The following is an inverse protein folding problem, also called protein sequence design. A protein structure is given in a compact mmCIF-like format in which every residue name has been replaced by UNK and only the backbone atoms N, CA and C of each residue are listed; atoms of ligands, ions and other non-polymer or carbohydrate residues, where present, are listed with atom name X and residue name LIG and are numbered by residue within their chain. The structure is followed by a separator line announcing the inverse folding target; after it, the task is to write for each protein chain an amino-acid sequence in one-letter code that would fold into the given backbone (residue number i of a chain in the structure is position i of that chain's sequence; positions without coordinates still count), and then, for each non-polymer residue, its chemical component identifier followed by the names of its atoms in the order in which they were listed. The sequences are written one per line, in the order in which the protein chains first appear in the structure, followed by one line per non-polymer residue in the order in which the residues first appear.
data_IF_107864842466
#
_entry.id   IF_107864842466
#
_cell.length_a   1.000
_cell.length_b   1.000
_cell.length_c   1.000
_cell.angle_alpha   90.00
_cell.angle_beta   90.00
_cell.angle_gamma   90.00
#
_symmetry.space_group_name_H-M   'P 1'
#
loop_
_entity.id
_entity.type
_entity.pdbx_description
1 polymer ?
#
# COMPACT_ATOMS: atom_id res chain seq x y z
N UNK A 1 -10.73 -3.05 7.81
CA UNK A 1 -10.48 -1.74 7.01
C UNK A 1 -8.85 -0.96 7.35
N UNK A 2 -8.67 -0.38 6.33
CA UNK A 2 -6.96 -0.15 5.94
C UNK A 2 -6.86 1.48 6.70
N UNK A 3 -6.52 1.96 7.84
CA UNK A 3 -6.27 3.36 8.15
C UNK A 3 -5.83 4.30 6.77
N UNK A 4 -6.04 5.43 6.71
CA UNK A 4 -5.44 6.60 5.83
C UNK A 4 -3.83 6.40 6.06
N UNK A 5 -3.22 7.03 5.45
CA UNK A 5 -1.51 6.84 5.50
C UNK A 5 -0.93 6.10 5.16
N UNK A 6 -1.51 4.88 5.21
CA UNK A 6 -0.77 3.61 5.54
C UNK A 6 0.03 3.91 3.69
N UNK A 7 1.30 3.19 4.25
CA UNK A 7 2.66 2.92 3.67
C UNK A 7 2.83 1.42 2.71
N UNK A 8 3.12 1.62 1.62
CA UNK A 8 3.88 0.36 1.18
C UNK A 8 4.72 -0.50 2.04
N UNK A 9 4.89 -1.65 2.55
CA UNK A 9 5.80 -2.50 3.51
C UNK A 9 5.23 -2.55 5.45
N UNK A 10 3.97 -1.58 5.10
CA UNK A 10 3.34 -2.07 6.29
C UNK A 10 2.60 -3.00 6.72
N UNK A 11 2.55 -3.65 8.06
CA UNK A 11 2.48 -5.19 8.03
C UNK A 11 1.29 -4.82 8.96
N UNK A 12 0.37 -5.47 8.75
CA UNK A 12 -1.31 -5.58 9.44
C UNK A 12 -1.39 -6.97 10.16
N UNK A 13 -1.31 -7.15 11.46
CA UNK A 13 -1.60 -7.83 11.84
C UNK A 13 -3.07 -8.72 12.10
N UNK A 14 -3.42 -9.87 11.45
CA UNK A 14 -4.83 -10.41 11.99
C UNK A 14 -4.90 -11.47 13.22
N UNK A 15 -5.01 -11.35 14.42
CA UNK A 15 -5.19 -12.21 15.26
C UNK A 15 -6.05 -13.69 15.12
N UNK A 16 -5.70 -14.70 15.37
CA UNK A 16 -6.23 -15.85 15.63
C UNK A 16 -6.55 -16.11 14.00
N UNK A 17 -5.51 -15.71 12.56
CA UNK A 17 -5.76 -16.16 11.59
C UNK A 17 -4.83 -16.84 10.79
N UNK A 18 -3.86 -17.33 11.79
CA UNK A 18 -2.82 -18.13 10.97
C UNK A 18 -2.89 -19.31 10.70
N UNK A 19 -1.75 -20.18 10.60
CA UNK A 19 -2.08 -21.72 10.67
C UNK A 19 -3.00 -22.16 11.66
N UNK A 20 -4.09 -22.96 11.16
CA UNK A 20 -4.54 -23.64 12.50
C UNK A 20 -3.84 -24.84 13.50
N UNK A 21 -4.28 -24.56 14.84
CA UNK A 21 -3.63 -25.24 15.73
C UNK A 21 -4.80 -25.40 17.30
N UNK A 22 -4.01 -26.04 18.11
CA UNK A 22 -4.89 -25.50 19.00
C UNK A 22 -4.95 -24.26 19.33
N UNK A 23 -4.26 -23.54 19.45
CA UNK A 23 -4.48 -21.93 19.61
C UNK A 23 -3.71 -21.59 18.16
N UNK A 24 -4.60 -20.63 17.07
CA UNK A 24 -3.93 -20.33 15.42
C UNK A 24 -3.03 -19.02 16.01
N UNK A 25 -2.08 -19.23 15.21
CA UNK A 25 -1.13 -18.13 15.47
C UNK A 25 -2.19 -16.97 14.36
N UNK A 26 -1.12 -15.87 14.05
CA UNK A 26 -1.75 -14.84 13.13
C UNK A 26 -1.07 -14.48 12.13
N UNK A 27 -2.33 -14.18 11.46
CA UNK A 27 -1.60 -13.59 10.02
C UNK A 27 -1.32 -12.23 10.04
N UNK A 28 0.39 -12.28 9.18
CA UNK A 28 0.27 -10.48 9.14
C UNK A 28 0.09 -10.29 7.23
N UNK A 29 -0.73 -9.47 6.85
CA UNK A 29 -0.30 -8.54 5.67
C UNK A 29 0.63 -7.58 5.92
N UNK A 30 1.56 -8.13 4.63
CA UNK A 30 2.17 -7.27 4.21
C UNK A 30 1.59 -6.24 2.85
N UNK A 31 1.52 -5.11 3.17
CA UNK A 31 0.48 -4.10 2.38
C UNK A 31 2.04 -3.89 0.54
N UNK A 32 1.57 -3.94 -0.20
CA UNK A 32 2.13 -3.51 -1.33
C UNK A 32 1.31 -2.39 -2.11
N UNK A 33 1.88 -1.24 -2.32
CA UNK A 33 1.44 -0.29 -3.25
C UNK A 33 1.14 -0.64 -4.63
N UNK A 34 0.96 -0.87 -5.65
CA UNK A 34 0.93 -0.63 -7.02
C UNK A 34 0.28 0.19 -7.55
N UNK A 35 0.72 0.95 -8.68
CA UNK A 35 0.26 2.08 -9.43
C UNK A 35 -0.49 1.78 -10.29
N UNK A 36 -1.44 1.96 -10.72
CA UNK A 36 -2.22 1.61 -12.48
C UNK A 36 -1.44 2.28 -13.49
N UNK A 37 -1.17 1.58 -14.48
CA UNK A 37 -0.88 2.16 -15.89
C UNK A 37 -1.31 3.26 -16.47
N UNK A 38 -0.27 4.21 -16.67
CA UNK A 38 -0.70 5.57 -17.42
C UNK A 38 -0.93 5.04 -18.80
N UNK A 39 -1.40 4.84 -19.30
CA UNK A 39 -1.65 4.31 -20.88
C UNK A 39 -2.54 5.33 -21.89
N UNK A 40 -3.13 6.27 -21.04
CA UNK A 40 -3.42 7.30 -22.40
C UNK A 40 -3.37 8.69 -21.62
N UNK A 41 -3.71 9.74 -22.13
CA UNK A 41 -2.54 10.93 -22.37
C UNK A 41 -3.24 12.04 -20.66
N UNK A 42 -4.63 11.54 -20.35
CA UNK A 42 -5.43 11.92 -18.69
C UNK A 42 -4.72 11.44 -17.71
N UNK A 43 -4.30 10.19 -18.09
CA UNK A 43 -3.48 9.64 -16.66
C UNK A 43 -2.67 9.99 -16.46
N UNK A 44 -1.91 10.36 -17.98
CA UNK A 44 -0.07 10.95 -17.55
C UNK A 44 -0.14 12.08 -17.16
N UNK A 45 -1.30 12.81 -17.52
CA UNK A 45 -1.53 14.31 -17.25
C UNK A 45 -1.75 14.16 -15.60
N UNK A 46 -2.60 13.37 -14.97
CA UNK A 46 -2.79 13.30 -13.87
C UNK A 46 -1.52 13.04 -12.74
N UNK A 47 -0.54 12.10 -13.40
CA UNK A 47 0.54 11.86 -12.67
C UNK A 47 1.54 12.86 -12.65
N UNK A 48 1.62 13.43 -13.68
CA UNK A 48 2.62 15.06 -14.35
C UNK A 48 2.44 15.95 -12.63
N UNK A 49 0.71 16.28 -13.02
CA UNK A 49 0.52 16.82 -11.88
C UNK A 49 0.81 16.68 -10.50
N UNK A 50 0.47 15.16 -9.99
CA UNK A 50 0.85 14.99 -8.56
C UNK A 50 2.03 15.14 -8.48
N UNK A 51 3.03 14.62 -9.21
CA UNK A 51 4.79 14.93 -9.12
C UNK A 51 4.99 16.42 -9.07
N UNK A 52 4.37 17.59 -9.52
CA UNK A 52 4.63 19.02 -9.46
C UNK A 52 4.29 19.57 -7.74
N UNK A 53 3.36 19.03 -7.68
CA UNK A 53 2.08 19.57 -6.66
C UNK A 53 2.81 19.08 -5.17
N UNK A 54 3.27 17.69 -5.17
CA UNK A 54 3.70 16.99 -3.70
C UNK A 54 5.13 17.07 -3.42
N UNK A 55 5.61 17.82 -2.35
CA UNK A 55 6.66 18.03 -2.12
C UNK A 55 7.71 16.31 -1.28
N UNK A 56 7.49 15.23 -2.06
CA UNK A 56 7.76 14.24 -1.69
C UNK A 56 8.91 13.25 -2.38
N UNK A 57 10.11 12.87 -2.11
CA UNK A 57 11.58 12.36 -1.84
C UNK A 57 11.05 11.18 -1.92
N UNK A 58 11.10 9.49 -2.78
CA UNK A 58 11.11 8.61 -2.20
C UNK A 58 12.44 7.79 -1.77
N UNK A 59 13.51 8.68 -2.26
CA UNK A 59 15.25 7.88 -2.19
C UNK A 59 15.67 9.07 -0.79
N UNK A 60 15.07 10.28 -0.09
CA UNK A 60 15.99 10.80 0.99
C UNK A 60 16.07 9.98 2.22
#
# INVERSE_FOLDING_TARGET
KLPEGTQSGKQLRLKGKGIPAKEAGNLYLVLQVVLPPANNDAAKALYQQMAEQMAFDPRA
#
